data_IF_781398656310
#
_entry.id   IF_781398656310
#
_cell.length_a   1.000
_cell.length_b   1.000
_cell.length_c   1.000
_cell.angle_alpha   90.00
_cell.angle_beta   90.00
_cell.angle_gamma   90.00
#
_symmetry.space_group_name_H-M   'P 1'
#
loop_
_entity.id
_entity.type
_entity.pdbx_description
1 polymer ?
#
# COMPACT_ATOMS: atom_id res chain seq x y z
N UNK A 1 -13.30 -11.17 6.80
CA UNK A 1 -13.93 -10.69 5.84
C UNK A 1 -12.75 -10.30 4.98
N UNK A 2 -12.39 -10.74 3.54
CA UNK A 2 -11.29 -10.34 2.87
C UNK A 2 -11.48 -8.79 2.05
N UNK A 3 -10.76 -7.25 2.62
CA UNK A 3 -10.87 -6.83 1.58
C UNK A 3 -10.17 -6.41 0.59
N UNK A 4 -10.28 -6.58 -0.78
CA UNK A 4 -9.18 -6.29 -1.71
C UNK A 4 -9.82 -4.70 -2.65
N UNK A 5 -9.05 -3.78 -2.99
CA UNK A 5 -8.64 -2.55 -3.89
C UNK A 5 -7.79 -2.85 -4.26
N UNK A 6 -7.96 -1.63 -5.36
CA UNK A 6 -6.87 -1.26 -6.27
C UNK A 6 -6.62 0.03 -6.59
N UNK A 7 -5.13 0.06 -6.61
CA UNK A 7 -4.43 1.42 -6.51
C UNK A 7 -3.30 1.35 -8.02
N UNK A 8 -3.43 2.95 -8.58
CA UNK A 8 -3.25 3.23 -9.37
C UNK A 8 -2.06 4.19 -8.69
N UNK A 9 -0.70 3.96 -9.71
CA UNK A 9 0.42 5.05 -9.58
C UNK A 9 1.28 5.32 -10.65
N UNK A 10 2.00 6.40 -11.00
CA UNK A 10 3.26 6.52 -12.03
C UNK A 10 4.60 5.91 -11.40
N UNK A 11 5.21 5.43 -12.33
CA UNK A 11 6.39 4.92 -12.43
C UNK A 11 7.49 5.26 -13.54
N UNK A 12 8.49 5.75 -13.76
CA UNK A 12 8.93 6.59 -15.08
C UNK A 12 8.24 6.74 -16.37
N UNK A 13 7.15 7.51 -16.09
CA UNK A 13 5.81 7.55 -16.64
C UNK A 13 5.49 6.68 -17.33
N UNK A 14 5.00 5.91 -16.86
CA UNK A 14 3.91 4.58 -16.93
C UNK A 14 3.01 4.01 -16.35
N UNK A 15 1.71 4.44 -15.87
CA UNK A 15 0.62 3.90 -15.27
C UNK A 15 0.66 2.61 -15.22
N UNK A 16 1.22 2.46 -13.77
CA UNK A 16 1.01 0.80 -13.15
C UNK A 16 -0.04 0.66 -11.91
N UNK A 17 -0.79 -0.06 -12.30
CA UNK A 17 -1.78 -0.81 -11.18
C UNK A 17 -1.32 -1.83 -10.05
N UNK A 18 -1.55 -2.01 -8.97
CA UNK A 18 -1.51 -2.80 -8.13
C UNK A 18 -2.95 -3.03 -7.48
N UNK A 19 -2.89 -4.31 -7.26
CA UNK A 19 -4.23 -4.89 -6.28
C UNK A 19 -3.61 -5.16 -5.13
N UNK A 20 -4.58 -4.47 -4.34
CA UNK A 20 -4.41 -4.46 -2.49
C UNK A 20 -5.07 -5.81 -1.59
N UNK A 21 -4.73 -6.66 -1.83
CA UNK A 21 -5.45 -7.66 -0.11
C UNK A 21 -4.85 -7.26 1.22
N UNK A 22 -6.39 -6.75 2.02
CA UNK A 22 -6.36 -7.06 3.41
C UNK A 22 -6.30 -7.91 3.90
N UNK A 23 -5.61 -8.43 5.14
CA UNK A 23 -5.33 -9.11 6.40
C UNK A 23 -5.49 -8.53 7.75
N UNK A 24 -6.29 -8.84 8.02
CA UNK A 24 -6.54 -8.30 9.27
C UNK A 24 -6.26 -9.33 10.59
N UNK A 25 -5.43 -8.95 11.45
CA UNK A 25 -4.99 -9.83 12.68
C UNK A 25 -5.31 -8.86 13.88
N UNK A 26 -5.39 -9.33 15.08
CA UNK A 26 -5.63 -8.81 16.07
C UNK A 26 -4.26 -7.92 16.51
N UNK A 27 -5.07 -6.36 16.59
CA UNK A 27 -3.87 -5.68 16.56
C UNK A 27 -2.58 -5.09 15.31
N UNK A 28 -2.84 -5.83 14.06
CA UNK A 28 -2.28 -5.99 13.10
C UNK A 28 -2.82 -6.29 11.68
N UNK A 29 -2.82 -5.11 10.97
CA UNK A 29 -3.70 -5.01 9.02
C UNK A 29 -2.32 -4.70 8.51
N UNK A 30 -2.23 -6.41 7.56
CA UNK A 30 -1.34 -6.31 6.19
C UNK A 30 -1.50 -6.02 4.93
N UNK A 31 -1.20 -5.37 4.39
CA UNK A 31 -1.67 -5.06 3.09
C UNK A 31 -0.63 -5.67 1.92
N UNK A 32 -1.19 -6.62 0.89
CA UNK A 32 -0.18 -7.70 0.51
C UNK A 32 -0.40 -7.22 -0.83
N UNK A 33 0.43 -6.59 -1.59
CA UNK A 33 0.70 -5.70 -3.06
C UNK A 33 0.91 -6.54 -3.75
N UNK A 34 0.16 -6.74 -4.99
CA UNK A 34 0.29 -7.27 -6.52
C UNK A 34 0.24 -6.23 -7.69
N UNK A 35 1.64 -6.01 -8.09
CA UNK A 35 1.67 -5.32 -9.20
C UNK A 35 1.47 -5.87 -10.35
N UNK A 36 0.55 -5.58 -11.16
CA UNK A 36 -0.04 -6.16 -12.49
C UNK A 36 1.04 -6.55 -13.78
N UNK A 37 1.91 -5.70 -13.78
CA UNK A 37 3.02 -5.81 -14.43
C UNK A 37 4.05 -6.84 -13.84
N UNK A 38 4.16 -7.91 -14.47
CA UNK A 38 5.08 -9.11 -13.78
C UNK A 38 6.37 -8.72 -13.51
N UNK A 39 7.16 -7.85 -14.77
CA UNK A 39 8.61 -7.34 -14.41
C UNK A 39 9.01 -6.16 -13.18
N UNK A 40 7.69 -5.44 -12.77
CA UNK A 40 7.71 -4.67 -12.04
C UNK A 40 7.11 -5.36 -10.26
N UNK A 41 6.37 -6.43 -10.45
CA UNK A 41 5.74 -7.14 -9.31
C UNK A 41 7.18 -7.53 -8.99
N UNK A 42 8.06 -8.40 -9.87
CA UNK A 42 9.48 -9.29 -9.44
C UNK A 42 10.03 -8.49 -8.58
N UNK A 43 10.33 -6.76 -9.28
CA UNK A 43 11.20 -5.98 -8.99
C UNK A 43 10.68 -5.75 -7.61
N UNK A 44 9.67 -5.85 -6.68
CA UNK A 44 9.82 -5.73 -5.15
C UNK A 44 10.46 -6.65 -4.70
N UNK A 45 10.73 -8.36 -5.03
CA UNK A 45 12.08 -9.11 -4.59
C UNK A 45 11.29 -9.38 -3.10
N UNK A 46 9.71 -9.64 -2.91
CA UNK A 46 9.25 -10.15 -1.80
C UNK A 46 9.25 -9.53 -0.86
N UNK A 47 9.59 -7.97 -0.72
CA UNK A 47 8.93 -6.50 -0.31
C UNK A 47 7.87 -6.27 -0.48
N UNK A 48 6.83 -6.75 -1.01
CA UNK A 48 5.29 -6.35 -1.42
C UNK A 48 4.33 -6.82 -0.48
N UNK A 49 4.84 -6.70 1.16
CA UNK A 49 3.62 -6.70 1.85
C UNK A 49 4.04 -5.63 2.85
N UNK A 50 2.94 -4.47 3.11
CA UNK A 50 3.15 -3.27 4.18
C UNK A 50 2.09 -3.88 5.84
N UNK A 51 3.02 -3.19 6.49
CA UNK A 51 1.97 -3.31 7.84
C UNK A 51 1.38 -2.35 8.22
N UNK A 52 0.47 -2.43 9.19
CA UNK A 52 0.07 -1.18 9.84
C UNK A 52 0.32 -1.69 11.19
N UNK A 53 0.64 -0.99 12.54
CA UNK A 53 0.21 -1.39 13.80
C UNK A 53 0.61 0.25 14.52
N UNK A 54 -0.75 -0.28 15.42
CA UNK A 54 -1.14 1.05 16.08
C UNK A 54 -1.51 2.57 14.82
N UNK A 55 -2.32 2.19 14.10
CA UNK A 55 -2.77 2.83 12.85
C UNK A 55 -1.38 3.76 12.14
N UNK A 56 -0.40 2.82 12.08
CA UNK A 56 0.75 3.60 11.60
C UNK A 56 0.91 2.55 10.23
N UNK A 57 1.44 2.49 9.67
CA UNK A 57 2.05 2.41 7.80
C UNK A 57 2.81 2.33 8.12
N UNK A 58 4.04 0.97 8.18
CA UNK A 58 5.29 0.74 8.11
C UNK A 58 6.14 0.12 6.54
N UNK A 59 6.85 1.23 6.46
CA UNK A 59 7.62 0.58 5.38
C UNK A 59 9.04 -0.10 5.54
N UNK A 60 9.32 -1.19 5.53
CA UNK A 60 10.14 -2.16 6.38
C UNK A 60 10.98 -2.21 5.28
N UNK A 61 11.96 -1.25 4.79
CA UNK A 61 13.17 -1.96 3.36
C UNK A 61 14.25 -1.24 3.99
N UNK A 62 15.31 -1.79 4.20
CA UNK A 62 16.78 -0.97 4.42
C UNK A 62 17.06 0.07 3.17
N UNK A 63 17.47 1.38 4.30
CA UNK A 63 17.48 2.51 3.34
C UNK A 63 18.90 2.50 2.38
N UNK A 64 19.03 1.47 1.28
CA UNK A 64 20.09 1.48 0.79
C UNK A 64 20.01 2.19 -0.79
N UNK A 65 18.76 3.35 -0.95
CA UNK A 65 19.06 3.94 -1.95
C UNK A 65 18.37 3.57 -3.66
N UNK A 66 18.59 1.82 -3.61
CA UNK A 66 17.98 1.02 -4.44
C UNK A 66 16.48 1.50 -5.58
N UNK A 67 16.80 0.55 -6.21
CA UNK A 67 15.42 1.23 -7.65
C UNK A 67 14.35 0.25 -6.93
N UNK A 68 14.59 -0.93 -6.11
CA UNK A 68 13.31 -1.81 -5.59
C UNK A 68 12.60 -0.45 -4.34
N UNK A 69 13.98 0.07 -3.44
CA UNK A 69 13.47 0.91 -2.11
C UNK A 69 12.61 2.13 -2.66
N UNK A 70 13.40 2.63 -3.87
CA UNK A 70 12.64 3.90 -4.51
C UNK A 70 10.94 2.90 -5.25
N UNK A 71 11.06 1.87 -5.97
CA UNK A 71 9.18 1.92 -6.34
C UNK A 71 8.76 1.38 -5.28
N UNK A 72 9.48 0.71 -3.89
CA UNK A 72 8.38 0.62 -2.48
C UNK A 72 8.04 1.61 -2.59
N UNK A 73 9.03 2.51 -2.09
CA UNK A 73 8.35 3.76 -1.31
C UNK A 73 7.54 4.59 -2.55
N UNK A 74 7.11 4.43 -3.60
CA UNK A 74 6.14 5.24 -4.01
C UNK A 74 4.57 4.22 -3.82
N UNK A 75 4.79 3.30 -3.80
CA UNK A 75 3.87 2.23 -3.19
C UNK A 75 3.40 2.52 -2.45
N UNK A 76 3.95 2.93 -0.99
CA UNK A 76 3.71 2.87 0.26
C UNK A 76 3.52 4.54 0.42
N UNK A 77 3.63 5.08 -0.30
CA UNK A 77 3.04 6.67 -0.10
C UNK A 77 1.57 6.94 -0.68
N UNK A 78 1.27 6.15 -1.99
CA UNK A 78 0.53 6.19 -2.73
C UNK A 78 -0.83 5.16 -1.74
N UNK A 79 -0.18 4.02 -0.93
CA UNK A 79 -1.11 3.14 0.10
C UNK A 79 -1.36 4.23 1.23
N UNK A 80 -0.59 4.62 2.01
CA UNK A 80 -0.67 5.92 2.98
C UNK A 80 -1.74 6.80 2.78
N UNK A 81 -1.45 7.52 1.26
CA UNK A 81 -2.42 8.45 0.83
C UNK A 81 -3.89 7.95 1.13
N UNK A 82 -4.13 6.68 0.58
CA UNK A 82 -5.29 5.98 -0.03
C UNK A 82 -6.01 6.03 1.83
N UNK A 83 -4.96 5.21 2.39
CA UNK A 83 -5.84 5.03 3.81
C UNK A 83 -6.56 6.32 4.23
N UNK A 84 -5.21 7.57 4.63
CA UNK A 84 -5.86 8.34 5.04
C UNK A 84 -6.93 9.39 4.35
N UNK A 85 -7.14 8.89 3.23
CA UNK A 85 -8.57 9.77 2.52
C UNK A 85 -9.88 9.22 3.13
N UNK A 86 -9.31 7.44 3.34
CA UNK A 86 -10.44 6.57 3.43
C UNK A 86 -11.39 6.75 4.89
N UNK A 87 -10.05 6.68 5.75
CA UNK A 87 -10.66 6.71 7.29
C UNK A 87 -11.30 8.57 7.70
N UNK A 88 -10.64 9.09 6.59
CA UNK A 88 -11.45 10.59 6.93
C UNK A 88 -13.16 10.51 5.86
N UNK A 89 -13.34 9.92 5.29
CA UNK A 89 -14.71 9.64 4.69
C UNK A 89 -15.57 9.11 5.78
N UNK A 90 -14.65 7.99 6.40
CA UNK A 90 -15.75 7.23 7.55
C UNK A 90 -16.12 8.14 8.77
N UNK A 91 -14.95 9.29 9.26
CA UNK A 91 -15.29 9.84 9.70
C UNK A 91 -16.36 11.35 9.84
N UNK A 92 -16.32 11.88 7.92
CA UNK A 92 -17.65 12.35 7.77
C UNK A 92 -19.13 12.22 7.97
N UNK A 93 -19.11 10.65 8.01
CA UNK A 93 -20.28 9.75 7.55
C UNK A 93 -20.88 9.77 9.09
N UNK A 94 -19.79 9.57 10.31
CA UNK A 94 -20.10 9.88 11.48
C UNK A 94 -20.84 10.90 12.37
N UNK A 95 -20.59 12.37 11.82
CA UNK A 95 -21.03 13.65 12.54
C UNK A 95 -22.11 14.21 11.57
N UNK A 96 -22.79 13.56 10.86
CA UNK A 96 -24.40 13.84 10.38
C UNK A 96 -25.79 13.36 10.89
N UNK A 97 -25.82 13.81 12.18
CA UNK A 97 -27.25 13.45 13.09
C UNK A 97 -27.92 15.25 12.77
#
# INVERSE_FOLDING_TARGET
MIKIFSLDFEFKKLTCFAIIRVSRKTGNTEYHVRVMNGNLDNMLCGYNTFKEVNGRLINEMPADGSRELRFRTLIFQRLQHYLENNSNRNMQTAFSI
#
